data_IF_343737178872
#
_entry.id   IF_343737178872
#
_cell.length_a   1.000
_cell.length_b   1.000
_cell.length_c   1.000
_cell.angle_alpha   90.00
_cell.angle_beta   90.00
_cell.angle_gamma   90.00
#
_symmetry.space_group_name_H-M   'P 1'
#
loop_
_entity.id
_entity.type
_entity.pdbx_description
1 polymer ?
#
# COMPACT_ATOMS: atom_id res chain seq x y z
N UNK A 1 -8.46 3.22 23.37
CA UNK A 1 -8.45 1.86 22.70
C UNK A 1 -8.66 2.91 21.34
N UNK A 2 -7.65 3.32 20.62
CA UNK A 2 -7.57 3.74 19.07
C UNK A 2 -7.94 2.54 18.25
N UNK A 3 -9.39 2.63 18.04
CA UNK A 3 -10.42 1.73 17.01
C UNK A 3 -9.41 2.08 15.52
N UNK A 4 -8.84 0.56 15.53
CA UNK A 4 -8.60 0.39 14.38
C UNK A 4 -9.14 0.93 13.05
N UNK A 5 -9.82 1.63 12.73
CA UNK A 5 -10.66 2.33 11.78
C UNK A 5 -10.65 3.69 11.45
N UNK A 6 -9.35 4.17 11.71
CA UNK A 6 -8.79 5.31 11.28
C UNK A 6 -8.71 5.56 9.37
N UNK A 7 -9.29 6.26 8.62
CA UNK A 7 -8.76 5.91 7.27
C UNK A 7 -7.59 6.23 6.81
N UNK A 8 -7.07 5.34 6.17
CA UNK A 8 -5.45 5.46 5.90
C UNK A 8 -5.19 7.20 5.15
N UNK A 9 -4.47 7.81 5.74
CA UNK A 9 -4.14 8.97 5.34
C UNK A 9 -3.90 8.84 3.62
N UNK A 10 -4.23 9.75 2.87
CA UNK A 10 -4.05 9.78 1.27
C UNK A 10 -2.14 9.69 1.42
N UNK A 11 -1.89 8.98 0.47
CA UNK A 11 -1.05 8.72 0.21
C UNK A 11 -0.49 9.76 -0.78
N UNK A 12 -1.31 10.36 -1.54
CA UNK A 12 -1.27 11.55 -2.79
C UNK A 12 -0.82 10.59 -3.97
N UNK A 13 -1.23 9.49 -4.56
CA UNK A 13 -0.90 8.75 -5.58
C UNK A 13 -2.24 7.66 -5.84
N UNK A 14 -3.19 8.26 -6.04
CA UNK A 14 -4.36 7.36 -6.28
C UNK A 14 -4.50 5.75 -6.75
N UNK A 15 -3.14 5.46 -7.19
CA UNK A 15 -3.17 3.84 -7.71
C UNK A 15 -2.51 3.27 -6.24
N UNK A 16 -1.60 3.64 -5.60
CA UNK A 16 -1.42 3.73 -4.11
C UNK A 16 -3.02 3.35 -3.21
N UNK A 17 -3.41 4.53 -3.27
CA UNK A 17 -4.68 4.54 -2.26
C UNK A 17 -6.12 3.88 -2.88
N UNK A 18 -6.24 3.28 -3.90
CA UNK A 18 -7.08 2.36 -4.70
C UNK A 18 -6.57 1.09 -3.75
N UNK A 19 -5.30 0.24 -4.12
CA UNK A 19 -4.95 -0.76 -3.21
C UNK A 19 -5.19 -0.75 -1.70
N UNK A 20 -4.94 0.16 -1.28
CA UNK A 20 -5.32 0.65 0.34
C UNK A 20 -6.73 0.29 1.16
N UNK A 21 -7.77 0.82 -0.11
CA UNK A 21 -9.00 0.61 0.09
C UNK A 21 -9.43 -0.29 0.46
N UNK A 22 -8.39 -1.39 -0.43
CA UNK A 22 -9.31 -2.49 -0.08
C UNK A 22 -8.48 -3.47 1.86
N UNK A 23 -8.39 -2.77 2.09
CA UNK A 23 -7.72 -2.78 3.67
C UNK A 23 -9.06 -2.59 4.75
N UNK A 24 -9.78 -2.01 4.31
CA UNK A 24 -11.13 -2.21 4.63
C UNK A 24 -11.71 -2.90 4.58
N UNK A 25 -11.52 -4.02 3.88
CA UNK A 25 -12.62 -4.95 4.13
C UNK A 25 -11.95 -6.23 5.44
N UNK A 26 -11.03 -5.64 5.76
CA UNK A 26 -10.13 -6.55 7.25
C UNK A 26 -11.33 -6.44 8.25
N UNK A 27 -11.65 -5.24 8.78
CA UNK A 27 -12.84 -5.05 10.07
C UNK A 27 -13.77 -5.87 9.97
N UNK A 28 -14.39 -6.89 10.39
CA UNK A 28 -15.93 -7.90 10.24
C UNK A 28 -14.91 -9.01 9.18
N UNK A 29 -14.13 -9.42 8.86
CA UNK A 29 -13.10 -10.42 8.05
C UNK A 29 -13.00 -11.49 9.16
N UNK A 30 -12.66 -12.41 9.00
CA UNK A 30 -12.26 -13.76 10.39
C UNK A 30 -10.68 -13.56 10.09
N UNK A 31 -10.16 -13.72 10.80
CA UNK A 31 -8.31 -13.09 10.84
C UNK A 31 -7.72 -14.47 9.74
N UNK A 32 -8.44 -15.21 9.61
CA UNK A 32 -7.75 -16.79 8.71
C UNK A 32 -7.60 -16.09 6.91
N UNK A 33 -8.96 -15.14 6.64
CA UNK A 33 -8.93 -14.55 5.83
C UNK A 33 -8.01 -13.00 5.79
N UNK A 34 -7.30 -12.45 6.62
CA UNK A 34 -6.59 -11.85 6.58
C UNK A 34 -5.42 -11.17 5.84
N UNK A 35 -4.95 -12.27 5.77
CA UNK A 35 -3.57 -13.14 5.23
C UNK A 35 -3.68 -13.06 3.58
N UNK A 36 -4.79 -13.50 3.12
CA UNK A 36 -5.26 -13.69 1.63
C UNK A 36 -5.23 -11.67 1.51
N UNK A 37 -5.91 -11.29 1.69
CA UNK A 37 -6.22 -9.47 1.83
C UNK A 37 -4.86 -8.62 1.91
N UNK A 38 -3.86 -9.09 2.74
CA UNK A 38 -2.57 -8.77 2.62
C UNK A 38 -1.63 -8.74 1.80
N UNK A 39 -1.58 -10.24 1.13
CA UNK A 39 -1.08 -10.77 0.06
C UNK A 39 -1.47 -9.84 -1.22
N UNK A 40 -2.51 -9.96 -1.27
CA UNK A 40 -2.90 -9.58 -2.81
C UNK A 40 -2.74 -7.88 -2.62
N UNK A 41 -2.90 -6.85 -1.68
CA UNK A 41 -2.41 -5.64 -1.24
C UNK A 41 -1.06 -5.80 -1.95
N UNK A 42 -0.17 -6.35 -1.10
CA UNK A 42 1.19 -6.46 -1.35
C UNK A 42 1.93 -6.65 -2.81
N UNK A 43 1.32 -7.66 -3.44
CA UNK A 43 1.59 -7.73 -4.76
C UNK A 43 0.92 -6.49 -5.59
N UNK A 44 0.10 -6.30 -5.55
CA UNK A 44 -0.41 -4.65 -6.43
C UNK A 44 0.87 -4.14 -5.90
N UNK A 45 1.22 -3.80 -5.00
CA UNK A 45 2.14 -2.46 -4.41
C UNK A 45 3.23 -2.61 -5.20
N UNK A 46 3.65 -4.10 -5.65
CA UNK A 46 4.91 -4.55 -6.01
C UNK A 46 4.68 -4.45 -7.43
N UNK A 47 3.79 -4.82 -7.83
CA UNK A 47 3.15 -4.39 -9.27
C UNK A 47 3.97 -3.14 -9.81
N UNK A 48 3.08 -1.89 -8.82
CA UNK A 48 3.15 -0.50 -9.51
C UNK A 48 4.59 0.21 -9.14
N UNK A 49 5.47 -0.41 -8.14
CA UNK A 49 7.00 -0.11 -8.06
C UNK A 49 7.76 -0.62 -9.37
N UNK A 50 7.21 -2.12 -9.87
CA UNK A 50 7.82 -2.69 -10.93
C UNK A 50 7.13 -1.74 -12.18
N UNK A 51 6.56 -1.20 -12.87
CA UNK A 51 6.09 -0.09 -13.28
C UNK A 51 6.35 1.07 -13.39
N UNK A 52 6.53 1.30 -11.86
CA UNK A 52 7.54 2.59 -12.13
C UNK A 52 9.10 2.83 -13.18
N UNK A 53 9.65 3.89 -13.66
CA UNK A 53 10.87 3.72 -14.85
C UNK A 53 11.96 3.93 -13.54
N UNK A 54 12.46 3.30 -13.32
CA UNK A 54 13.88 3.66 -12.44
C UNK A 54 14.54 5.23 -11.71
N UNK A 55 13.83 5.51 -10.72
CA UNK A 55 14.09 6.99 -10.78
C UNK A 55 16.17 6.81 -10.76
N UNK A 56 16.70 7.99 -11.82
CA UNK A 56 17.94 7.69 -11.71
C UNK A 56 18.74 7.79 -11.20
N UNK A 57 19.58 7.42 -10.25
CA UNK A 57 20.29 7.49 -9.15
C UNK A 57 20.67 9.32 -8.66
N UNK A 58 20.16 9.90 -8.30
CA UNK A 58 20.05 11.45 -7.77
C UNK A 58 21.77 11.75 -7.23
N UNK A 59 22.60 12.18 -8.56
CA UNK A 59 24.25 12.04 -7.94
C UNK A 59 24.37 12.84 -7.12
N UNK A 60 25.09 12.06 -5.58
CA UNK A 60 25.02 12.67 -4.36
C UNK A 60 26.08 13.70 -4.49
N UNK A 61 25.93 15.06 -3.56
CA UNK A 61 26.44 16.18 -3.39
C UNK A 61 28.35 15.76 -3.64
N UNK A 62 28.93 16.64 -4.83
CA UNK A 62 29.92 16.48 -4.82
C UNK A 62 30.29 17.62 -3.85
N UNK A 63 31.92 16.68 -3.07
CA UNK A 63 32.62 17.64 -1.83
C UNK A 63 33.18 19.00 -2.55
#
# INVERSE_FOLDING_TARGET
MSDGTAPHASTGDARVDTVLARLGELPGAPVAAHVAVFEDVHARLQELLDGEPAQPPVPGPRP
#
